data_IF_150774235523
#
_entry.id   IF_150774235523
#
_cell.length_a   1.000
_cell.length_b   1.000
_cell.length_c   1.000
_cell.angle_alpha   90.00
_cell.angle_beta   90.00
_cell.angle_gamma   90.00
#
_symmetry.space_group_name_H-M   'P 1'
#
loop_
_entity.id
_entity.type
_entity.pdbx_description
1 polymer ?
#
# COMPACT_ATOMS: atom_id res chain seq x y z
N UNK A 1 6.57 -12.28 -16.58
CA UNK A 1 5.55 -12.43 -15.03
C UNK A 1 5.09 -11.45 -14.09
N UNK A 2 4.39 -11.84 -13.57
CA UNK A 2 3.95 -10.76 -13.05
C UNK A 2 3.53 -10.87 -10.99
N UNK A 3 3.20 -9.80 -10.49
CA UNK A 3 4.22 -9.65 -8.93
C UNK A 3 2.49 -9.22 -8.25
N UNK A 4 2.42 -9.78 -7.41
CA UNK A 4 1.34 -9.54 -6.31
C UNK A 4 1.75 -9.07 -5.05
N UNK A 5 1.57 -8.07 -4.58
CA UNK A 5 2.07 -7.62 -3.24
C UNK A 5 0.91 -7.07 -2.23
N UNK A 6 0.51 -8.15 -1.52
CA UNK A 6 -0.63 -8.28 -0.23
C UNK A 6 -0.06 -7.65 0.85
N UNK A 7 -0.26 -6.89 1.88
CA UNK A 7 0.41 -6.10 2.76
C UNK A 7 -0.66 -5.71 4.05
N UNK A 8 -0.84 -6.37 5.02
CA UNK A 8 -1.70 -6.40 6.24
C UNK A 8 -0.80 -6.29 7.13
N UNK A 9 -0.02 -5.49 7.76
CA UNK A 9 0.94 -5.47 8.75
C UNK A 9 0.54 -5.20 10.21
N UNK A 10 0.16 -6.29 10.95
CA UNK A 10 -0.27 -6.49 12.57
C UNK A 10 0.14 -5.38 13.49
N UNK A 11 0.76 -4.52 12.77
CA UNK A 11 1.90 -3.40 14.61
C UNK A 11 2.13 -2.24 13.51
N UNK A 12 1.91 -1.01 13.67
CA UNK A 12 2.24 0.01 12.56
C UNK A 12 3.79 0.64 13.63
N UNK A 13 4.21 -0.02 14.86
CA UNK A 13 5.16 0.71 15.57
C UNK A 13 5.93 -0.68 15.56
N UNK A 14 6.09 -1.17 14.90
CA UNK A 14 6.90 -2.64 14.97
C UNK A 14 8.32 -2.99 14.51
N UNK A 15 8.73 -1.15 13.95
CA UNK A 15 10.28 -1.33 13.98
C UNK A 15 10.11 0.34 14.43
N UNK A 16 9.90 0.35 15.69
CA UNK A 16 9.86 1.78 16.26
C UNK A 16 11.06 2.18 16.89
N UNK A 17 12.04 1.19 17.48
CA UNK A 17 12.82 0.82 18.58
C UNK A 17 14.05 0.94 17.26
N UNK A 18 13.88 0.38 15.78
CA UNK A 18 15.02 0.19 15.31
C UNK A 18 15.91 1.52 14.96
N UNK A 19 17.42 1.24 15.27
CA UNK A 19 17.88 2.81 14.99
C UNK A 19 18.65 2.89 13.18
N UNK A 20 17.87 4.04 13.08
CA UNK A 20 17.85 4.83 11.32
C UNK A 20 19.10 4.02 10.83
N UNK A 21 20.39 4.06 11.15
CA UNK A 21 21.56 3.21 10.56
C UNK A 21 21.06 1.64 10.16
N UNK A 22 20.73 0.87 10.61
CA UNK A 22 20.06 -0.23 10.61
C UNK A 22 18.83 -0.63 9.78
N UNK A 23 18.00 0.81 9.80
CA UNK A 23 16.93 0.66 8.70
C UNK A 23 17.15 1.26 7.02
N UNK A 24 18.62 2.16 7.17
CA UNK A 24 19.20 2.74 5.98
C UNK A 24 20.40 1.45 5.24
N UNK A 25 20.40 0.54 6.11
CA UNK A 25 20.95 -0.65 5.31
C UNK A 25 20.36 -1.77 4.91
N UNK A 26 18.92 -1.60 5.55
CA UNK A 26 17.52 -2.54 4.95
C UNK A 26 17.09 -1.79 3.32
N UNK A 27 17.14 -0.60 3.98
CA UNK A 27 16.61 0.02 2.46
C UNK A 27 17.66 0.08 1.06
N UNK A 28 18.64 0.03 1.50
CA UNK A 28 19.78 0.16 0.53
C UNK A 28 20.13 -1.52 -0.29
N UNK A 29 19.83 -2.59 0.80
CA UNK A 29 20.44 -3.37 0.37
C UNK A 29 19.39 -4.54 -0.06
N UNK A 30 17.92 -3.85 0.39
CA UNK A 30 17.24 -4.79 0.16
C UNK A 30 16.03 -4.47 -0.57
N UNK A 31 15.44 -3.72 -0.04
CA UNK A 31 14.03 -2.68 -0.40
C UNK A 31 14.24 -1.78 -1.92
N UNK A 32 15.40 -1.81 -2.34
CA UNK A 32 15.89 -1.09 -3.13
C UNK A 32 15.71 -2.07 -4.13
N UNK A 33 17.10 -2.76 -4.12
CA UNK A 33 17.04 -3.78 -5.15
C UNK A 33 16.29 -4.81 -5.30
N UNK A 34 15.43 -5.36 -4.27
CA UNK A 34 14.17 -6.65 -4.58
C UNK A 34 13.09 -5.73 -5.18
N UNK A 35 12.62 -4.61 -4.23
CA UNK A 35 10.95 -4.09 -4.88
C UNK A 35 11.00 -3.21 -6.10
N UNK A 36 12.53 -1.71 -5.93
CA UNK A 36 11.90 -1.19 -7.25
C UNK A 36 12.73 -1.87 -8.07
N UNK A 37 13.98 -2.29 -8.26
CA UNK A 37 14.56 -2.62 -9.25
C UNK A 37 14.11 -3.78 -9.95
N UNK A 38 14.04 -4.51 -8.95
CA UNK A 38 13.65 -5.97 -9.66
C UNK A 38 12.36 -6.10 -10.00
N UNK A 39 11.23 -6.07 -8.63
CA UNK A 39 9.90 -6.59 -8.85
C UNK A 39 8.85 -5.17 -10.03
N UNK A 40 9.27 -4.12 -9.56
CA UNK A 40 8.44 -2.93 -10.24
C UNK A 40 9.16 -2.95 -11.69
N UNK A 41 9.99 -2.54 -11.79
CA UNK A 41 10.53 -2.54 -13.62
C UNK A 41 10.89 -3.91 -14.54
N UNK A 42 10.77 -4.90 -13.33
CA UNK A 42 10.87 -6.36 -14.74
C UNK A 42 9.23 -6.89 -14.66
N UNK A 43 8.52 -6.95 -14.06
CA UNK A 43 7.24 -7.25 -13.48
C UNK A 43 5.65 -6.55 -13.90
N UNK A 44 4.73 -6.71 -14.30
CA UNK A 44 3.79 -6.51 -13.95
C UNK A 44 3.33 -6.47 -12.73
N UNK A 45 3.09 -5.60 -12.08
CA UNK A 45 2.91 -5.55 -10.71
C UNK A 45 1.54 -4.95 -10.35
N UNK A 46 0.57 -5.49 -9.12
CA UNK A 46 -0.12 -4.84 -8.42
C UNK A 46 0.45 -5.34 -7.13
N UNK A 47 0.29 -4.18 -6.04
CA UNK A 47 0.35 -3.92 -4.70
C UNK A 47 -1.08 -3.48 -3.92
N UNK A 48 -1.75 -3.96 -3.26
CA UNK A 48 -2.62 -3.87 -2.67
C UNK A 48 -2.32 -4.16 -0.52
N UNK A 49 -3.13 -3.34 -0.06
CA UNK A 49 -3.48 -3.20 1.31
C UNK A 49 -4.53 -3.58 1.84
N UNK A 50 -4.54 -4.87 2.87
CA UNK A 50 -5.87 -5.24 3.26
C UNK A 50 -5.94 -5.15 4.63
N UNK A 51 -7.63 -4.98 4.97
CA UNK A 51 -8.02 -4.13 6.15
C UNK A 51 -7.55 -5.60 7.52
N UNK A 52 -7.32 -4.72 8.44
CA UNK A 52 -7.03 -5.76 9.67
C UNK A 52 -7.30 -5.23 11.09
N UNK A 53 -7.44 -5.29 11.85
CA UNK A 53 -6.95 -5.53 13.43
C UNK A 53 -6.18 -4.11 13.56
N UNK A 54 -5.08 -3.84 12.87
CA UNK A 54 -3.91 -2.98 13.69
C UNK A 54 -4.28 -1.47 13.01
N UNK A 55 -4.30 -1.68 11.52
CA UNK A 55 -5.52 -0.68 10.51
C UNK A 55 -7.01 0.08 11.64
N UNK A 56 -7.44 -0.45 11.97
CA UNK A 56 -8.68 -0.38 12.22
C UNK A 56 -8.82 0.13 13.68
N UNK A 57 -7.50 -0.40 14.26
CA UNK A 57 -7.02 0.63 15.82
C UNK A 57 -6.45 1.84 15.78
N UNK A 58 -5.47 1.55 14.66
CA UNK A 58 -5.12 3.22 14.01
C UNK A 58 -6.31 4.16 13.57
N UNK A 59 -7.34 3.90 12.86
CA UNK A 59 -8.19 4.54 12.37
C UNK A 59 -9.44 5.01 13.75
N UNK A 60 -9.21 4.19 14.87
CA UNK A 60 -10.60 4.49 16.20
C UNK A 60 -11.46 4.02 15.53
N UNK A 61 -11.43 2.72 15.09
CA UNK A 61 -13.05 2.54 14.50
C UNK A 61 -12.72 0.90 15.18
N UNK A 62 -14.14 0.18 15.06
CA UNK A 62 -14.44 -1.46 14.92
C UNK A 62 -13.43 -1.90 13.57
N UNK A 63 -13.09 -3.18 13.86
CA UNK A 63 -12.64 -3.69 12.14
C UNK A 63 -13.54 -4.14 11.36
N UNK A 64 -15.07 -4.73 11.85
CA UNK A 64 -15.90 -4.52 10.91
C UNK A 64 -16.15 -3.49 10.39
N UNK A 65 -16.47 -2.31 10.49
CA UNK A 65 -16.53 -1.25 10.18
C UNK A 65 -15.64 0.00 9.10
N UNK A 66 -14.40 -0.98 9.84
CA UNK A 66 -13.32 -0.23 8.86
C UNK A 66 -13.07 -0.69 7.43
N UNK A 67 -13.58 -2.13 7.65
CA UNK A 67 -13.63 -3.26 6.44
C UNK A 67 -14.55 -2.71 5.82
N UNK A 68 -15.40 -2.22 5.78
CA UNK A 68 -16.59 -1.23 5.57
C UNK A 68 -15.95 -0.38 4.74
N UNK A 69 -15.42 0.28 5.37
CA UNK A 69 -14.66 1.70 4.79
C UNK A 69 -13.59 2.01 3.95
N UNK A 70 -12.94 0.59 4.23
CA UNK A 70 -11.97 0.45 3.28
C UNK A 70 -12.29 -0.34 1.98
N UNK A 71 -13.27 -0.87 1.53
CA UNK A 71 -13.70 -1.48 0.46
C UNK A 71 -14.47 -0.28 -0.12
N UNK A 72 -15.17 0.34 0.84
CA UNK A 72 -16.42 1.66 -0.40
C UNK A 72 -15.12 2.59 -0.52
N UNK A 73 -14.07 2.79 -0.05
CA UNK A 73 -12.96 3.86 -0.73
C UNK A 73 -12.11 3.25 -1.58
N UNK A 74 -11.79 2.02 -1.76
CA UNK A 74 -10.72 1.34 -2.53
C UNK A 74 -11.28 0.72 -3.82
N UNK A 75 -12.39 0.72 -3.73
CA UNK A 75 -13.14 -0.37 -4.62
C UNK A 75 -13.96 1.03 -5.84
N UNK A 76 -12.96 1.34 -6.66
CA UNK A 76 -13.19 2.80 -7.34
C UNK A 76 -14.09 2.44 -8.98
N UNK A 77 -14.52 3.28 -9.22
CA UNK A 77 -15.64 2.79 -10.58
C UNK A 77 -14.39 3.70 -11.79
N UNK A 78 -13.45 3.02 -12.06
CA UNK A 78 -12.26 3.47 -13.18
C UNK A 78 -13.20 4.59 -14.05
N UNK A 79 -14.18 3.87 -14.64
CA UNK A 79 -15.03 4.37 -15.72
C UNK A 79 -15.43 6.10 -15.14
N UNK A 80 -15.92 6.28 -13.98
CA UNK A 80 -16.22 7.56 -13.15
C UNK A 80 -14.90 8.17 -13.34
N UNK A 81 -13.63 7.57 -12.94
CA UNK A 81 -12.62 8.33 -13.06
C UNK A 81 -12.04 8.60 -13.76
N UNK A 82 -11.98 8.03 -15.14
CA UNK A 82 -11.29 7.91 -16.32
C UNK A 82 -12.27 9.31 -17.38
N UNK A 83 -13.75 9.76 -17.41
CA UNK A 83 -13.82 11.11 -17.44
C UNK A 83 -14.12 12.14 -16.52
N UNK A 84 -13.54 12.18 -15.29
CA UNK A 84 -12.95 12.87 -14.12
C UNK A 84 -11.79 13.68 -14.09
N UNK A 85 -11.03 12.52 -14.84
CA UNK A 85 -9.70 13.00 -15.67
C UNK A 85 -9.41 13.86 -16.65
N UNK A 86 -10.56 13.84 -18.09
CA UNK A 86 -10.47 14.50 -18.94
C UNK A 86 -10.24 16.46 -18.87
N UNK A 87 -10.83 16.48 -17.67
CA UNK A 87 -10.51 17.95 -16.78
C UNK A 87 -9.18 18.54 -16.70
N UNK A 88 -8.31 17.44 -16.65
CA UNK A 88 -7.03 17.45 -16.34
C UNK A 88 -6.25 17.55 -16.92
N UNK A 89 -6.25 16.83 -18.31
CA UNK A 89 -5.70 16.34 -19.41
C UNK A 89 -6.05 17.63 -20.47
N UNK A 90 -6.76 18.55 -20.50
CA UNK A 90 -7.13 19.89 -21.18
C UNK A 90 -6.67 21.32 -20.44
N UNK A 91 -6.13 20.67 -19.74
CA UNK A 91 -5.44 22.03 -18.80
C UNK A 91 -3.95 22.06 -19.42
#
# INVERSE_FOLDING_TARGET
>A
DAYIGIRAGSNMSQMKDVPGEQMDLYQKNYALPVHFENRIQHTRWVVLRYPNHAMAQLADMSTEAFEDFYFDVCNLDYSKMDRAMDALKAR
#
